data_IF_516966877390
#
_entry.id   IF_516966877390
#
_cell.length_a   1.000
_cell.length_b   1.000
_cell.length_c   1.000
_cell.angle_alpha   90.00
_cell.angle_beta   90.00
_cell.angle_gamma   90.00
#
_symmetry.space_group_name_H-M   'P 1'
#
loop_
_entity.id
_entity.type
_entity.pdbx_description
1 polymer ?
#
# COMPACT_ATOMS: atom_id res chain seq x y z
N UNK A 1 -30.36 -72.23 26.79
CA UNK A 1 -29.14 -71.61 25.95
C UNK A 1 -30.05 -71.13 24.84
N UNK A 2 -30.52 -69.70 24.89
CA UNK A 2 -30.76 -69.21 23.59
C UNK A 2 -30.01 -67.89 23.75
N UNK A 3 -29.48 -67.55 22.37
CA UNK A 3 -28.90 -66.20 21.89
C UNK A 3 -29.86 -65.40 21.57
N UNK A 4 -30.09 -64.23 21.87
CA UNK A 4 -30.40 -63.04 21.32
C UNK A 4 -29.58 -62.20 20.60
N UNK A 5 -29.55 -61.96 19.30
CA UNK A 5 -28.59 -61.67 18.48
C UNK A 5 -29.15 -59.94 18.55
N UNK A 6 -29.49 -59.31 19.27
CA UNK A 6 -29.42 -57.53 18.60
C UNK A 6 -28.54 -56.95 17.13
N UNK A 7 -29.89 -56.47 16.79
CA UNK A 7 -29.30 -55.81 15.53
C UNK A 7 -29.10 -54.46 15.83
N UNK A 8 -27.92 -53.81 16.20
CA UNK A 8 -27.71 -52.01 15.96
C UNK A 8 -27.89 -51.42 14.54
N UNK A 9 -28.94 -50.68 14.92
CA UNK A 9 -29.14 -49.76 13.74
C UNK A 9 -28.64 -48.93 13.77
N UNK A 10 -27.68 -48.07 13.27
CA UNK A 10 -26.39 -46.97 12.87
C UNK A 10 -27.16 -45.64 12.32
N UNK A 11 -28.08 -44.97 12.94
CA UNK A 11 -28.27 -43.57 12.51
C UNK A 11 -26.78 -42.82 12.06
N UNK A 12 -26.52 -43.09 10.72
CA UNK A 12 -25.84 -42.33 10.25
C UNK A 12 -26.38 -40.71 9.85
N UNK A 13 -26.29 -39.75 11.21
CA UNK A 13 -26.46 -38.42 11.05
C UNK A 13 -25.83 -37.65 9.70
N UNK A 14 -26.31 -37.31 8.94
CA UNK A 14 -26.16 -36.55 7.95
C UNK A 14 -25.79 -35.12 8.68
N UNK A 15 -24.43 -34.88 9.37
CA UNK A 15 -24.61 -33.15 9.41
C UNK A 15 -24.52 -32.56 8.10
N UNK A 16 -25.54 -32.25 7.61
CA UNK A 16 -25.68 -30.99 6.43
C UNK A 16 -25.15 -29.50 6.74
N UNK A 17 -23.61 -29.28 7.17
CA UNK A 17 -22.94 -27.88 7.55
C UNK A 17 -23.73 -26.90 6.44
N UNK A 18 -24.33 -26.29 7.11
CA UNK A 18 -25.22 -24.92 6.56
C UNK A 18 -24.01 -24.33 6.72
N UNK A 19 -23.23 -24.34 5.57
CA UNK A 19 -22.24 -22.56 5.00
C UNK A 19 -22.91 -21.57 5.59
N UNK A 20 -22.38 -21.09 7.23
CA UNK A 20 -22.68 -19.96 8.03
C UNK A 20 -22.91 -18.61 5.97
N UNK A 21 -24.04 -18.05 5.99
CA UNK A 21 -23.77 -16.86 5.18
C UNK A 21 -22.95 -16.06 5.83
N UNK A 22 -21.65 -15.37 5.28
CA UNK A 22 -20.88 -14.69 5.79
C UNK A 22 -21.87 -13.00 6.23
N UNK A 23 -21.04 -13.10 7.09
CA UNK A 23 -21.71 -11.79 7.89
C UNK A 23 -21.28 -10.63 7.18
N UNK A 24 -21.92 -10.28 6.11
CA UNK A 24 -21.68 -9.26 5.34
C UNK A 24 -22.02 -7.54 5.66
N UNK A 25 -20.68 -7.10 5.46
CA UNK A 25 -20.83 -5.52 6.40
C UNK A 25 -21.68 -4.63 5.84
N UNK A 26 -22.19 -4.46 4.71
CA UNK A 26 -23.78 -4.24 4.09
C UNK A 26 -24.18 -4.58 3.43
N UNK A 27 -25.54 -4.75 3.77
CA UNK A 27 -26.77 -5.73 3.30
C UNK A 27 -26.95 -5.16 1.67
N UNK A 28 -26.71 -5.94 0.50
CA UNK A 28 -26.79 -6.13 -0.94
C UNK A 28 -28.36 -5.45 -1.56
N UNK A 29 -28.10 -4.25 -1.96
CA UNK A 29 -29.24 -3.84 -2.43
C UNK A 29 -29.73 -2.51 -1.30
N UNK A 30 -29.31 -2.37 -0.30
CA UNK A 30 -30.10 -1.55 0.40
C UNK A 30 -29.22 -0.20 0.52
N UNK A 31 -28.21 0.30 0.35
CA UNK A 31 -27.39 1.47 0.14
C UNK A 31 -26.98 1.83 -1.55
N UNK A 32 -27.79 3.01 -1.55
CA UNK A 32 -27.82 3.62 -3.17
C UNK A 32 -26.08 4.39 -3.50
N UNK A 33 -25.39 4.23 -2.01
CA UNK A 33 -24.20 4.59 -2.81
C UNK A 33 -23.13 3.55 -2.95
N UNK A 34 -23.44 2.52 -3.09
CA UNK A 34 -23.01 1.28 -3.41
C UNK A 34 -23.75 0.79 -5.17
N UNK A 35 -22.86 0.38 -6.24
CA UNK A 35 -23.37 -0.10 -7.36
C UNK A 35 -23.53 -1.45 -7.15
N UNK A 36 -25.00 -1.70 -6.42
CA UNK A 36 -25.34 -3.31 -6.42
C UNK A 36 -25.47 -3.92 -7.73
N UNK A 37 -26.11 -2.92 -8.98
CA UNK A 37 -26.27 -3.80 -10.00
C UNK A 37 -25.01 -4.61 -10.44
N UNK A 38 -23.73 -3.66 -10.40
CA UNK A 38 -22.36 -4.35 -11.00
C UNK A 38 -22.08 -5.72 -9.98
N UNK A 39 -22.47 -5.81 -8.74
CA UNK A 39 -22.86 -7.17 -8.04
C UNK A 39 -23.58 -8.30 -8.24
N UNK A 40 -25.11 -7.38 -8.88
CA UNK A 40 -25.87 -9.21 -9.11
C UNK A 40 -25.34 -9.43 -10.45
N UNK A 41 -24.97 -8.44 -11.50
CA UNK A 41 -24.38 -8.90 -12.97
C UNK A 41 -23.00 -9.82 -12.77
N UNK A 42 -22.38 -9.26 -11.75
CA UNK A 42 -21.21 -10.63 -11.49
C UNK A 42 -21.58 -11.49 -11.18
N UNK A 43 -23.14 -12.01 -9.98
CA UNK A 43 -22.97 -12.77 -9.42
C UNK A 43 -23.99 -13.83 -10.63
N UNK A 44 -24.53 -13.31 -11.46
CA UNK A 44 -25.60 -13.97 -12.50
C UNK A 44 -23.72 -14.71 -13.36
N UNK A 45 -22.77 -13.93 -13.78
CA UNK A 45 -22.22 -14.46 -14.55
C UNK A 45 -21.15 -15.68 -13.87
N UNK A 46 -21.06 -15.65 -12.60
CA UNK A 46 -20.15 -16.58 -12.34
C UNK A 46 -20.56 -17.39 -11.01
N UNK A 47 -21.72 -17.86 -11.30
CA UNK A 47 -22.48 -19.11 -10.35
C UNK A 47 -22.28 -20.29 -10.15
N UNK A 48 -21.12 -20.83 -11.78
CA UNK A 48 -20.99 -22.26 -11.71
C UNK A 48 -20.06 -22.44 -11.07
N UNK A 49 -18.97 -21.68 -10.56
CA UNK A 49 -18.03 -22.17 -9.52
C UNK A 49 -17.86 -22.24 -8.25
N UNK A 50 -19.34 -22.57 -7.80
CA UNK A 50 -19.37 -23.46 -6.55
C UNK A 50 -19.00 -24.25 -5.86
N UNK A 51 -18.24 -24.33 -4.55
CA UNK A 51 -17.13 -25.00 -4.29
C UNK A 51 -15.97 -25.58 -4.67
N UNK A 52 -14.89 -24.26 -5.57
CA UNK A 52 -14.01 -24.49 -6.25
C UNK A 52 -12.88 -23.61 -4.78
N UNK A 53 -11.75 -23.74 -5.09
CA UNK A 53 -11.35 -23.09 -4.36
C UNK A 53 -10.42 -21.81 -4.81
N UNK A 54 -9.76 -20.91 -4.06
CA UNK A 54 -9.24 -19.88 -4.59
C UNK A 54 -7.78 -18.81 -3.26
N UNK A 55 -6.89 -19.42 -3.68
CA UNK A 55 -5.68 -18.90 -2.34
C UNK A 55 -5.17 -17.53 -2.76
N UNK A 56 -5.20 -16.53 -1.84
CA UNK A 56 -5.17 -15.32 -2.37
C UNK A 56 -3.91 -15.28 -1.39
N UNK A 57 -2.59 -14.36 -1.52
CA UNK A 57 -1.58 -14.29 -0.52
C UNK A 57 -1.05 -12.47 -1.20
N UNK A 58 -1.06 -11.95 0.19
CA UNK A 58 -0.93 -10.48 -0.23
C UNK A 58 -0.24 -10.07 1.42
N UNK A 59 0.27 -8.77 1.28
CA UNK A 59 1.07 -7.80 2.14
C UNK A 59 -0.19 -7.31 3.66
N UNK A 60 -1.36 -7.23 2.94
CA UNK A 60 -2.39 -6.57 4.20
C UNK A 60 -2.44 -7.23 5.34
N UNK A 61 -2.32 -6.94 6.88
CA UNK A 61 -2.47 -7.31 7.94
C UNK A 61 -3.13 -6.46 8.72
N UNK A 62 -3.64 -6.82 9.92
CA UNK A 62 -4.62 -6.12 10.97
C UNK A 62 -5.67 -5.45 10.28
N UNK A 63 -5.79 -4.37 10.56
CA UNK A 63 -7.52 -3.93 10.15
C UNK A 63 -6.93 -3.87 8.21
N UNK A 64 -6.01 -3.41 7.69
CA UNK A 64 -6.31 -3.18 6.14
C UNK A 64 -6.59 -5.17 5.72
N UNK A 65 -6.21 -6.21 6.08
CA UNK A 65 -6.48 -7.51 6.33
C UNK A 65 -8.07 -8.08 6.36
N UNK A 66 -8.70 -7.28 7.57
CA UNK A 66 -9.98 -7.07 7.63
C UNK A 66 -10.97 -6.61 7.07
N UNK A 67 -9.92 -5.27 6.52
CA UNK A 67 -10.72 -4.48 5.53
C UNK A 67 -10.90 -5.58 4.24
N UNK A 68 -10.07 -6.39 3.73
CA UNK A 68 -9.76 -7.24 2.56
C UNK A 68 -10.48 -8.24 2.81
N UNK A 69 -10.86 -8.65 4.42
CA UNK A 69 -11.30 -10.22 4.45
C UNK A 69 -12.95 -9.73 3.79
N UNK A 70 -13.50 -8.67 4.30
CA UNK A 70 -14.98 -8.12 4.55
C UNK A 70 -15.34 -7.79 2.55
N UNK A 71 -14.12 -7.60 1.96
CA UNK A 71 -14.39 -7.50 0.37
C UNK A 71 -14.51 -8.80 -0.22
N UNK A 72 -13.53 -9.82 0.09
CA UNK A 72 -13.69 -11.40 0.05
C UNK A 72 -15.06 -11.80 0.42
N UNK A 73 -15.57 -11.45 1.29
CA UNK A 73 -17.24 -12.37 1.66
C UNK A 73 -18.15 -11.58 0.65
N UNK A 74 -17.87 -10.79 -0.17
CA UNK A 74 -18.82 -10.42 -1.02
C UNK A 74 -18.52 -11.30 -2.22
N UNK A 75 -17.35 -11.59 -2.60
CA UNK A 75 -16.97 -12.63 -3.57
C UNK A 75 -17.72 -14.06 -3.51
N UNK A 76 -17.30 -14.21 -2.16
CA UNK A 76 -17.41 -15.91 -1.59
C UNK A 76 -19.17 -16.05 -1.37
N UNK A 77 -19.72 -15.00 -1.32
CA UNK A 77 -21.24 -15.37 -1.20
C UNK A 77 -21.65 -15.20 -2.88
N UNK A 78 -21.26 -14.10 -3.70
CA UNK A 78 -21.50 -14.11 -5.10
C UNK A 78 -21.23 -15.46 -5.87
N UNK A 79 -20.09 -15.95 -5.60
CA UNK A 79 -19.66 -17.48 -6.59
C UNK A 79 -19.71 -18.53 -5.54
N UNK A 80 -19.83 -18.70 -4.44
CA UNK A 80 -19.79 -19.87 -3.23
C UNK A 80 -18.43 -20.84 -3.39
N UNK A 81 -17.61 -19.87 -3.98
CA UNK A 81 -16.07 -20.64 -3.76
C UNK A 81 -15.77 -20.31 -2.97
N UNK A 82 -14.50 -21.36 -2.31
CA UNK A 82 -13.84 -21.29 -0.63
C UNK A 82 -12.50 -20.38 -0.83
N UNK A 83 -12.98 -19.21 -0.99
CA UNK A 83 -11.43 -18.33 -1.10
C UNK A 83 -10.85 -18.22 0.52
N UNK A 84 -9.38 -18.23 0.42
CA UNK A 84 -8.71 -18.05 1.94
C UNK A 84 -7.67 -16.75 1.36
N UNK A 85 -7.76 -16.04 2.27
CA UNK A 85 -6.60 -15.13 2.04
C UNK A 85 -5.49 -15.64 3.21
N UNK A 86 -4.20 -15.24 2.79
CA UNK A 86 -3.42 -15.13 3.54
C UNK A 86 -1.93 -14.44 4.03
N UNK A 87 -1.29 -13.78 4.87
CA UNK A 87 -0.30 -12.83 4.89
C UNK A 87 0.49 -13.23 5.40
N UNK A 88 1.99 -12.65 5.81
CA UNK A 88 3.05 -13.04 5.87
C UNK A 88 3.82 -11.20 6.48
N UNK A 89 4.29 -11.46 7.43
CA UNK A 89 5.59 -10.05 7.65
C UNK A 89 6.90 -9.66 6.93
N UNK A 90 6.96 -11.50 6.39
CA UNK A 90 7.78 -11.63 5.00
C UNK A 90 7.21 -11.82 3.97
N UNK A 91 6.04 -10.94 3.63
CA UNK A 91 5.49 -11.45 2.28
C UNK A 91 7.07 -11.23 1.05
N UNK A 92 7.21 -10.44 0.77
CA UNK A 92 8.14 -10.22 -0.22
C UNK A 92 9.15 -11.32 -0.77
N UNK A 93 9.74 -12.00 0.59
CA UNK A 93 10.76 -12.93 0.25
C UNK A 93 9.39 -14.12 0.29
N UNK A 94 8.92 -14.65 1.09
CA UNK A 94 7.59 -15.98 0.82
C UNK A 94 7.48 -16.00 -0.29
N UNK A 95 6.91 -15.04 -0.83
CA UNK A 95 6.28 -14.79 -2.44
C UNK A 95 7.19 -15.44 -3.26
N UNK A 96 8.66 -15.20 -3.38
CA UNK A 96 9.61 -15.55 -4.32
C UNK A 96 10.05 -17.01 -4.05
N UNK A 97 9.92 -16.93 -2.38
CA UNK A 97 10.30 -18.99 -2.17
C UNK A 97 9.31 -19.73 -2.60
N UNK A 98 7.56 -19.67 -2.76
CA UNK A 98 6.63 -20.20 -2.73
C UNK A 98 6.76 -20.30 -4.33
N UNK A 99 6.95 -19.34 -5.21
CA UNK A 99 7.00 -19.16 -6.58
C UNK A 99 7.98 -20.60 -7.36
N UNK A 100 9.22 -19.78 -6.57
CA UNK A 100 10.32 -20.79 -6.76
C UNK A 100 10.23 -22.48 -6.86
N UNK A 101 9.22 -22.43 -5.59
CA UNK A 101 8.79 -23.70 -5.36
C UNK A 101 8.09 -24.56 -5.78
N UNK A 102 7.28 -24.01 -6.54
CA UNK A 102 6.74 -24.22 -7.69
C UNK A 102 4.93 -24.55 -6.81
N UNK A 103 4.96 -23.85 -5.89
CA UNK A 103 3.93 -24.41 -5.14
C UNK A 103 3.09 -22.59 -4.51
N UNK A 104 3.09 -21.92 -5.70
CA UNK A 104 2.77 -20.35 -5.65
C UNK A 104 1.17 -20.26 -5.25
N UNK A 105 0.44 -19.41 -4.74
CA UNK A 105 -1.09 -18.83 -4.56
C UNK A 105 -1.65 -19.09 -5.76
N UNK A 106 -2.95 -18.89 -6.18
CA UNK A 106 -3.38 -18.58 -6.90
C UNK A 106 -3.47 -17.12 -7.61
N UNK A 107 -3.92 -16.55 -6.41
CA UNK A 107 -3.52 -14.19 -6.72
C UNK A 107 -2.44 -14.04 -6.06
N UNK A 108 -1.08 -13.60 -6.14
CA UNK A 108 -0.60 -12.59 -5.42
C UNK A 108 -0.68 -11.28 -5.94
N UNK A 109 -0.56 -10.48 -4.46
CA UNK A 109 -0.97 -8.80 -4.61
C UNK A 109 0.26 -8.35 -3.90
N UNK A 110 0.95 -7.54 -5.18
CA UNK A 110 2.35 -7.16 -4.93
C UNK A 110 2.16 -5.31 -4.80
N UNK A 111 2.43 -4.94 -3.80
CA UNK A 111 3.06 -3.37 -4.12
C UNK A 111 4.27 -2.97 -4.37
N UNK A 112 5.37 -3.38 -5.14
CA UNK A 112 6.10 -2.82 -5.52
C UNK A 112 6.01 -4.29 -7.33
N UNK A 113 6.35 -2.64 -8.09
CA UNK A 113 6.39 -3.43 -9.33
C UNK A 113 7.72 -3.25 -9.80
N UNK A 114 8.74 -3.81 -9.13
CA UNK A 114 9.97 -4.02 -9.48
C UNK A 114 9.84 -5.47 -9.37
N UNK A 115 9.51 -5.84 -7.92
CA UNK A 115 9.22 -7.50 -8.01
C UNK A 115 8.26 -8.07 -8.97
N UNK A 116 7.15 -7.33 -9.20
CA UNK A 116 6.37 -7.78 -10.20
C UNK A 116 7.27 -8.27 -11.67
N UNK A 117 7.66 -7.59 -12.01
CA UNK A 117 8.54 -7.58 -12.89
C UNK A 117 9.82 -8.77 -13.27
N UNK A 118 10.45 -8.84 -12.02
CA UNK A 118 11.33 -9.79 -11.62
C UNK A 118 10.45 -11.33 -11.60
N UNK A 119 9.16 -11.47 -10.79
CA UNK A 119 8.71 -12.39 -10.78
C UNK A 119 7.74 -12.80 -12.56
N UNK A 120 7.38 -11.81 -13.03
CA UNK A 120 7.21 -12.00 -14.57
C UNK A 120 8.44 -12.59 -15.51
N UNK A 121 9.45 -11.90 -15.18
CA UNK A 121 10.38 -12.51 -16.32
C UNK A 121 11.15 -13.69 -15.80
N UNK A 122 10.61 -14.34 -15.17
CA UNK A 122 11.09 -15.66 -14.73
C UNK A 122 9.92 -16.55 -14.86
N UNK A 123 8.55 -16.20 -15.22
CA UNK A 123 7.63 -16.59 -15.68
C UNK A 123 7.19 -17.15 -14.66
N UNK A 124 6.88 -17.31 -13.06
CA UNK A 124 5.88 -17.28 -12.31
C UNK A 124 4.89 -16.33 -12.08
N UNK A 125 4.68 -15.49 -13.09
CA UNK A 125 2.98 -14.87 -13.34
C UNK A 125 2.80 -15.35 -14.53
N UNK A 126 1.25 -15.32 -14.81
CA UNK A 126 0.59 -15.56 -15.98
C UNK A 126 0.05 -14.21 -16.33
N UNK A 127 0.05 -13.79 -17.72
CA UNK A 127 -0.91 -12.67 -18.23
C UNK A 127 -1.73 -12.67 -18.13
N UNK A 128 -2.54 -11.54 -17.53
CA UNK A 128 -4.03 -11.32 -17.77
C UNK A 128 -4.89 -11.38 -19.07
N UNK A 129 -4.11 -10.66 -19.71
CA UNK A 129 -4.65 -10.66 -21.10
C UNK A 129 -4.78 -9.09 -21.85
N UNK A 130 -5.18 -9.20 -22.87
CA UNK A 130 -4.98 -7.70 -23.41
C UNK A 130 -6.70 -6.93 -23.21
N UNK A 131 -7.74 -7.94 -22.73
CA UNK A 131 -8.89 -7.10 -22.59
C UNK A 131 -9.07 -6.45 -21.14
N UNK A 132 -7.74 -7.24 -20.40
CA UNK A 132 -8.11 -6.70 -18.82
C UNK A 132 -7.11 -5.50 -19.07
N UNK A 133 -6.29 -5.36 -19.99
CA UNK A 133 -5.25 -4.44 -19.96
C UNK A 133 -5.85 -2.89 -20.58
N UNK A 134 -6.98 -3.12 -21.65
CA UNK A 134 -7.71 -2.26 -22.47
C UNK A 134 -9.03 -1.71 -21.42
N UNK A 135 -9.83 -2.83 -20.56
CA UNK A 135 -10.31 -2.61 -19.56
C UNK A 135 -9.68 -1.19 -18.55
N UNK A 136 -8.50 -1.95 -17.98
CA UNK A 136 -7.70 -0.55 -17.19
C UNK A 136 -7.88 1.28 -17.77
N UNK A 137 -6.93 0.56 -19.20
CA UNK A 137 -6.78 2.07 -19.95
C UNK A 137 -7.86 2.91 -19.98
N UNK A 138 -9.49 2.17 -20.31
CA UNK A 138 -10.37 3.12 -20.93
C UNK A 138 -11.19 3.27 -19.15
N UNK A 139 -11.04 2.81 -18.30
CA UNK A 139 -11.75 3.25 -16.70
C UNK A 139 -11.11 3.24 -15.90
N UNK A 140 -9.55 3.52 -16.13
CA UNK A 140 -8.98 4.61 -14.65
C UNK A 140 -8.73 5.70 -15.06
N UNK A 141 -8.69 6.85 -14.13
CA UNK A 141 -7.59 7.80 -14.55
C UNK A 141 -6.68 7.63 -14.73
N UNK A 142 -5.97 8.40 -16.02
CA UNK A 142 -4.71 8.06 -16.07
C UNK A 142 -4.13 6.31 -16.59
N UNK A 143 -5.18 5.81 -17.11
CA UNK A 143 -5.20 4.49 -17.83
C UNK A 143 -3.82 3.79 -18.10
N UNK A 144 -3.60 4.89 -19.17
CA UNK A 144 -2.11 4.39 -19.80
C UNK A 144 -0.65 4.26 -18.90
N UNK A 145 -0.66 5.07 -17.77
CA UNK A 145 0.57 4.90 -16.81
C UNK A 145 -0.75 3.84 -15.76
N UNK A 146 -1.65 3.36 -15.30
CA UNK A 146 -1.79 2.22 -14.93
C UNK A 146 -1.44 0.70 -15.53
N UNK A 147 -2.15 1.20 -16.64
CA UNK A 147 -1.74 -0.09 -17.78
C UNK A 147 0.28 -0.50 -17.87
N UNK A 148 0.75 0.61 -17.78
CA UNK A 148 2.02 0.59 -17.82
C UNK A 148 2.97 -0.14 -16.54
N UNK A 149 2.62 0.30 -15.38
CA UNK A 149 3.15 -0.72 -13.63
C UNK A 149 2.38 -1.90 -14.12
N UNK A 150 1.49 -2.09 -14.38
CA UNK A 150 0.89 -3.80 -14.72
C UNK A 150 2.15 -4.61 -15.90
N UNK A 151 2.50 -3.65 -17.03
CA UNK A 151 2.92 -4.23 -18.07
C UNK A 151 4.68 -4.52 -17.86
N UNK A 152 4.92 -5.57 -18.43
CA UNK A 152 6.32 -6.39 -18.12
C UNK A 152 6.92 -7.52 -19.18
N UNK A 153 8.10 -7.53 -19.61
CA UNK A 153 8.60 -8.79 -20.31
C UNK A 153 8.06 -10.15 -19.26
N UNK A 154 7.91 -11.39 -19.95
CA UNK A 154 7.35 -12.16 -19.60
C UNK A 154 8.88 -13.28 -19.88
N UNK A 155 9.04 -14.69 -18.98
CA UNK A 155 10.10 -15.19 -19.26
C UNK A 155 10.21 -15.39 -20.97
N UNK A 156 9.57 -15.64 -21.84
CA UNK A 156 9.48 -15.52 -23.40
C UNK A 156 10.35 -13.86 -23.94
N UNK A 157 10.56 -13.18 -23.51
CA UNK A 157 10.94 -11.88 -23.86
C UNK A 157 9.76 -10.86 -24.35
N UNK A 158 8.76 -11.27 -24.36
CA UNK A 158 7.64 -10.38 -24.92
C UNK A 158 6.49 -9.64 -23.91
N UNK A 159 6.27 -8.43 -23.93
CA UNK A 159 5.62 -7.47 -23.39
C UNK A 159 3.91 -7.94 -22.69
N UNK A 160 3.92 -8.35 -21.55
CA UNK A 160 2.57 -8.42 -21.59
C UNK A 160 1.92 -7.85 -20.34
N UNK A 161 0.67 -7.55 -20.17
CA UNK A 161 0.07 -6.95 -18.99
C UNK A 161 -0.16 -8.18 -17.75
N UNK A 162 0.73 -8.46 -16.75
CA UNK A 162 0.13 -9.40 -15.33
C UNK A 162 -0.48 -8.91 -14.30
N UNK A 163 -0.52 -7.50 -14.29
CA UNK A 163 -1.14 -6.84 -12.89
C UNK A 163 -2.28 -6.17 -13.11
N UNK A 164 -3.34 -6.52 -12.47
CA UNK A 164 -4.33 -5.76 -12.35
C UNK A 164 -4.19 -4.61 -11.19
N UNK A 165 -4.34 -2.63 -11.10
CA UNK A 165 -4.08 -2.44 -10.28
C UNK A 165 -5.46 -2.17 -9.50
N UNK A 166 -5.53 -2.67 -7.99
CA UNK A 166 -7.21 -2.68 -7.36
C UNK A 166 -6.71 -1.12 -6.60
N UNK A 167 -5.76 -1.06 -5.52
CA UNK A 167 -5.43 0.53 -4.48
C UNK A 167 -5.06 1.26 -5.21
N UNK A 168 -5.30 1.97 -5.00
CA UNK A 168 -4.09 3.01 -4.73
C UNK A 168 -3.78 4.08 -3.74
N UNK A 169 -2.43 4.59 -3.18
CA UNK A 169 -2.39 5.62 -2.37
C UNK A 169 -1.55 6.72 -2.40
N UNK A 170 -1.60 8.21 -1.63
CA UNK A 170 -0.92 8.60 -1.74
C UNK A 170 0.13 9.14 -0.79
N UNK A 171 1.29 9.05 -0.62
CA UNK A 171 2.57 8.88 0.36
C UNK A 171 2.73 10.20 0.82
N UNK A 172 2.34 11.73 -0.58
CA UNK A 172 3.06 12.98 0.43
C UNK A 172 2.33 13.25 1.23
N UNK A 173 1.99 13.06 2.13
CA UNK A 173 1.02 13.46 3.49
C UNK A 173 1.43 13.40 4.75
N UNK A 174 1.60 14.36 5.58
CA UNK A 174 1.96 14.83 7.01
C UNK A 174 0.50 14.82 8.08
N UNK A 175 0.37 13.84 8.94
CA UNK A 175 -0.29 13.64 9.45
C UNK A 175 -0.26 14.54 11.24
N UNK A 176 -1.37 14.86 11.74
CA UNK A 176 -1.45 15.44 13.07
C UNK A 176 -2.82 15.20 13.54
N UNK A 177 -2.59 15.52 14.98
CA UNK A 177 -3.89 15.85 15.74
C UNK A 177 -4.29 17.03 15.84
N UNK A 178 -5.15 18.03 14.59
CA UNK A 178 -6.01 19.26 14.89
C UNK A 178 -6.43 19.54 16.22
N UNK A 179 -6.21 19.20 17.16
CA UNK A 179 -6.41 19.90 18.80
C UNK A 179 -5.39 20.39 19.49
N UNK A 180 -4.43 19.10 19.05
CA UNK A 180 -2.78 19.44 19.50
C UNK A 180 -1.61 20.58 18.99
N UNK A 181 -2.67 20.70 18.07
CA UNK A 181 -2.32 22.17 17.15
C UNK A 181 -2.86 23.32 17.74
N UNK A 182 -4.04 23.29 18.13
CA UNK A 182 -4.27 24.55 18.28
C UNK A 182 -3.93 24.84 19.79
N UNK A 183 -4.14 24.02 20.45
CA UNK A 183 -3.74 24.03 21.88
C UNK A 183 -2.16 24.44 22.33
N UNK A 184 -1.32 24.20 21.09
CA UNK A 184 0.23 24.91 21.12
C UNK A 184 0.25 25.82 20.52
N UNK A 185 -1.01 26.20 19.60
CA UNK A 185 -0.83 27.71 18.81
C UNK A 185 0.09 27.18 17.21
N UNK A 186 0.25 25.85 16.70
CA UNK A 186 0.97 25.46 15.58
C UNK A 186 -0.19 25.91 14.43
N UNK A 187 0.73 26.20 13.30
CA UNK A 187 -0.21 26.50 12.14
C UNK A 187 0.67 25.33 10.83
N UNK A 188 -0.43 24.74 10.37
CA UNK A 188 -0.04 24.11 9.21
C UNK A 188 1.00 24.68 8.46
N UNK A 189 2.35 23.75 8.25
CA UNK A 189 3.04 24.89 7.34
C UNK A 189 2.76 24.54 5.48
N UNK A 190 3.28 25.07 4.94
CA UNK A 190 3.01 25.82 3.50
C UNK A 190 4.12 25.16 2.92
N UNK A 191 5.21 25.95 3.09
CA UNK A 191 6.41 25.31 2.24
C UNK A 191 7.40 24.46 3.47
N UNK A 192 8.32 23.70 2.64
CA UNK A 192 9.27 22.59 3.91
C UNK A 192 10.01 23.67 4.93
N UNK A 193 10.42 25.15 4.32
CA UNK A 193 11.27 26.12 5.15
C UNK A 193 10.12 26.03 6.46
N UNK A 194 8.92 26.56 6.23
CA UNK A 194 8.12 26.42 7.28
C UNK A 194 7.83 24.88 7.81
N UNK A 195 8.10 24.12 7.43
CA UNK A 195 7.87 22.72 8.29
C UNK A 195 9.23 22.37 8.92
N UNK A 196 10.44 22.71 8.63
CA UNK A 196 11.48 22.91 8.99
C UNK A 196 11.36 24.22 10.78
N UNK A 197 10.93 25.29 10.51
CA UNK A 197 10.85 25.98 11.32
C UNK A 197 9.62 25.62 12.78
N UNK A 198 8.85 24.71 12.09
CA UNK A 198 7.73 24.03 12.88
C UNK A 198 8.36 23.22 14.07
N UNK A 199 9.04 22.36 13.05
CA UNK A 199 9.93 21.15 13.77
C UNK A 199 10.71 21.61 14.55
N UNK A 200 11.37 22.75 14.66
CA UNK A 200 12.29 23.50 15.51
C UNK A 200 11.61 24.43 16.59
N UNK A 201 10.30 25.01 16.60
CA UNK A 201 9.54 25.20 17.58
C UNK A 201 9.06 24.06 18.39
N UNK A 202 8.68 23.42 18.08
CA UNK A 202 7.57 22.23 18.55
C UNK A 202 9.04 21.67 19.46
N UNK A 203 10.14 21.88 18.82
CA UNK A 203 11.84 21.39 20.66
C UNK A 203 11.80 22.82 21.26
N UNK A 204 11.61 23.24 21.08
CA UNK A 204 11.44 25.24 21.55
C UNK A 204 10.49 25.45 22.94
N UNK A 205 9.69 24.70 22.50
CA UNK A 205 8.63 24.47 23.54
C UNK A 205 8.28 23.35 24.83
N UNK A 206 9.05 22.35 24.18
CA UNK A 206 9.71 21.19 24.73
C UNK A 206 8.94 20.37 24.64
N UNK A 207 8.29 20.08 22.95
CA UNK A 207 7.45 18.82 22.68
C UNK A 207 8.63 18.13 21.48
N UNK A 208 7.58 16.83 21.05
CA UNK A 208 9.06 16.02 20.43
C UNK A 208 7.87 16.44 19.02
N UNK A 209 8.66 16.81 17.93
CA UNK A 209 7.94 16.68 16.63
C UNK A 209 7.44 15.86 15.99
N UNK A 210 8.36 14.75 15.80
CA UNK A 210 8.10 13.81 14.95
C UNK A 210 8.16 12.34 15.37
N UNK A 211 6.86 11.73 14.85
CA UNK A 211 6.64 10.11 15.07
C UNK A 211 6.96 9.25 13.99
N UNK A 212 8.53 8.95 13.55
CA UNK A 212 9.11 7.98 12.96
C UNK A 212 9.42 6.72 13.13
N UNK A 213 9.09 5.59 12.31
CA UNK A 213 9.15 4.48 12.69
C UNK A 213 9.42 3.69 10.90
N UNK A 214 10.26 2.98 11.30
CA UNK A 214 10.65 2.00 10.20
C UNK A 214 10.68 0.33 9.96
N UNK A 215 10.21 0.38 11.33
CA UNK A 215 9.92 -1.07 10.95
C UNK A 215 8.77 -1.93 10.77
N UNK A 216 9.06 -3.01 10.05
CA UNK A 216 8.29 -3.62 8.87
C UNK A 216 8.52 -5.17 8.61
N UNK A 217 8.96 -5.82 9.71
CA UNK A 217 9.34 -6.63 9.40
C UNK A 217 10.56 -6.98 8.58
N UNK A 218 10.13 -8.13 7.88
CA UNK A 218 11.55 -8.45 6.61
C UNK A 218 11.63 -6.63 5.47
N UNK A 219 10.44 -6.50 5.81
CA UNK A 219 10.32 -4.85 5.23
C UNK A 219 10.68 -3.95 5.84
N UNK A 220 11.20 -3.74 6.48
CA UNK A 220 12.16 -2.52 7.39
C UNK A 220 13.01 -1.88 6.96
N UNK A 221 12.38 -0.38 6.88
CA UNK A 221 13.29 0.89 6.14
C UNK A 221 12.25 1.02 5.26
N UNK A 222 11.52 0.70 3.98
CA UNK A 222 10.84 0.86 3.63
C UNK A 222 10.00 2.44 3.94
N UNK A 223 9.61 2.90 5.27
CA UNK A 223 9.15 4.19 5.34
C UNK A 223 10.24 5.67 5.31
N UNK A 224 11.31 4.78 5.47
CA UNK A 224 12.40 6.13 5.46
C UNK A 224 12.70 6.09 3.68
N UNK A 225 12.29 4.91 2.83
CA UNK A 225 12.88 5.86 1.43
C UNK A 225 11.61 6.58 0.75
N UNK A 226 10.49 6.16 1.17
CA UNK A 226 9.63 7.12 1.15
C UNK A 226 9.71 8.51 1.42
N UNK A 227 10.06 9.02 2.61
CA UNK A 227 11.04 10.21 2.64
C UNK A 227 11.84 10.93 1.95
N UNK A 228 12.75 9.73 1.69
CA UNK A 228 13.85 10.78 0.18
C UNK A 228 13.44 10.28 -1.23
N UNK A 229 12.55 9.66 -1.41
CA UNK A 229 11.55 9.37 -2.50
C UNK A 229 10.63 10.92 -2.88
N UNK A 230 9.85 11.30 -1.57
CA UNK A 230 9.01 12.64 -1.88
C UNK A 230 10.27 13.97 -1.30
N UNK A 231 11.40 13.95 -0.83
CA UNK A 231 12.28 15.19 -1.18
C UNK A 231 12.49 14.83 -2.72
N UNK A 232 12.79 13.82 -3.42
CA UNK A 232 13.87 13.62 -4.93
C UNK A 232 12.64 14.70 -5.81
N UNK A 233 11.63 14.29 -5.17
CA UNK A 233 10.17 15.08 -5.70
C UNK A 233 10.19 15.80 -6.03
N UNK A 234 10.85 16.77 -4.36
CA UNK A 234 10.43 18.23 -4.19
C UNK A 234 11.76 19.05 -4.95
N UNK A 235 12.76 18.30 -4.97
CA UNK A 235 13.89 19.25 -4.91
C UNK A 235 14.67 18.90 -6.92
N UNK A 236 14.00 17.89 -7.55
CA UNK A 236 14.72 17.25 -8.93
C UNK A 236 13.31 17.16 -9.68
N UNK A 237 13.56 17.57 -10.85
CA UNK A 237 12.71 17.35 -12.08
C UNK A 237 12.50 15.58 -12.37
N UNK A 238 11.12 15.59 -12.72
CA UNK A 238 10.14 14.30 -12.89
C UNK A 238 11.54 13.28 -13.47
N UNK A 239 12.11 13.76 -14.65
CA UNK A 239 13.11 13.09 -15.10
C UNK A 239 14.17 12.57 -14.46
N UNK A 240 14.57 13.25 -13.21
CA UNK A 240 15.66 13.15 -13.13
C UNK A 240 15.46 11.59 -12.19
N UNK A 241 14.32 11.67 -11.23
CA UNK A 241 13.34 11.00 -10.76
C UNK A 241 13.73 9.72 -11.33
N UNK A 242 12.37 9.52 -12.93
CA UNK A 242 12.61 8.50 -13.62
C UNK A 242 14.61 7.89 -13.57
N UNK A 243 15.28 8.33 -14.36
CA UNK A 243 16.40 8.26 -14.33
C UNK A 243 17.09 7.71 -12.98
N UNK A 244 16.94 8.18 -11.71
CA UNK A 244 17.36 7.39 -11.02
C UNK A 244 17.05 5.70 -10.63
N UNK A 245 15.18 5.69 -10.73
CA UNK A 245 14.51 4.51 -10.30
C UNK A 245 14.84 3.91 -11.64
N UNK A 246 15.78 3.78 -12.47
CA UNK A 246 16.56 3.28 -13.68
C UNK A 246 18.02 2.97 -13.59
N UNK A 247 18.66 3.95 -12.43
CA UNK A 247 19.80 3.80 -12.61
C UNK A 247 20.76 4.22 -13.43
N UNK A 248 19.99 5.39 -14.76
CA UNK A 248 20.81 6.34 -15.53
C UNK A 248 21.10 7.28 -14.54
N UNK A 249 20.26 7.82 -13.23
CA UNK A 249 21.56 8.85 -12.33
C UNK A 249 21.72 7.48 -11.36
N UNK A 250 22.57 7.90 -10.56
CA UNK A 250 23.36 6.61 -9.34
C UNK A 250 22.82 7.05 -8.24
N UNK A 251 22.94 6.24 -7.37
CA UNK A 251 22.70 6.73 -5.99
C UNK A 251 24.04 7.67 -5.74
N UNK A 252 24.96 7.32 -6.19
CA UNK A 252 26.22 8.42 -5.36
C UNK A 252 25.63 9.58 -6.29
N UNK A 253 24.64 10.02 -7.23
CA UNK A 253 24.61 11.57 -7.10
C UNK A 253 24.54 12.22 -6.48
N UNK A 254 25.13 13.50 -6.46
CA UNK A 254 24.92 14.88 -5.49
C UNK A 254 23.45 15.02 -4.93
N UNK A 255 22.04 14.51 -5.71
CA UNK A 255 21.09 14.94 -5.55
C UNK A 255 20.28 13.86 -4.43
N UNK A 256 20.74 12.76 -5.07
CA UNK A 256 19.96 11.68 -3.88
C UNK A 256 20.76 11.92 -2.86
N UNK A 257 22.37 11.98 -2.98
CA UNK A 257 22.93 12.10 -1.41
C UNK A 257 22.30 13.12 -0.58
N UNK A 258 22.01 13.95 -0.94
CA UNK A 258 20.84 15.13 -0.57
C UNK A 258 19.83 15.00 -0.19
N UNK A 259 19.03 14.07 -1.10
CA UNK A 259 17.92 13.73 -0.33
C UNK A 259 17.71 12.77 0.96
N UNK A 260 18.72 12.08 0.37
CA UNK A 260 19.27 11.62 1.82
C UNK A 260 19.21 12.01 3.29
N UNK A 261 20.65 13.21 2.88
CA UNK A 261 20.98 14.18 4.05
C UNK A 261 19.56 14.91 4.62
N UNK A 262 19.27 15.36 3.93
CA UNK A 262 17.90 15.74 4.21
C UNK A 262 16.98 15.27 5.03
N UNK A 263 16.54 13.59 4.64
CA UNK A 263 15.87 13.25 5.80
C UNK A 263 16.50 12.42 6.68
N UNK A 264 17.83 12.66 6.98
CA UNK A 264 18.04 12.84 8.31
C UNK A 264 18.23 13.63 8.99
N UNK A 265 18.25 15.14 8.45
CA UNK A 265 17.81 16.46 9.54
C UNK A 265 16.60 16.25 10.38
N UNK A 266 15.55 15.58 9.80
CA UNK A 266 14.11 14.69 10.51
C UNK A 266 14.40 13.82 11.49
N UNK A 267 15.04 12.73 10.72
CA UNK A 267 15.61 11.06 11.52
C UNK A 267 16.53 11.09 12.50
N UNK A 268 17.67 12.20 12.02
CA UNK A 268 19.27 11.44 13.48
C UNK A 268 19.26 12.74 14.44
N UNK A 269 17.84 13.80 14.70
CA UNK A 269 17.94 14.24 15.94
C UNK A 269 17.73 14.09 17.09
N UNK A 270 18.26 13.13 17.97
CA UNK A 270 17.79 13.53 19.77
C UNK A 270 16.36 13.60 20.38
N UNK A 271 16.21 14.81 19.54
CA UNK A 271 14.83 15.74 20.03
C UNK A 271 13.49 15.80 19.20
N UNK A 272 14.19 15.44 17.83
CA UNK A 272 13.37 15.85 16.72
C UNK A 272 12.32 14.31 16.98
N UNK A 273 12.98 12.87 17.23
CA UNK A 273 12.36 12.11 17.26
C UNK A 273 11.31 11.44 18.34
N UNK A 274 10.02 10.98 18.78
CA UNK A 274 9.63 10.21 19.82
C UNK A 274 10.44 8.54 19.99
N UNK A 275 11.12 8.68 21.11
CA UNK A 275 11.86 7.50 21.74
C UNK A 275 13.26 7.72 20.69
N UNK A 276 13.94 8.95 20.57
CA UNK A 276 14.99 9.33 20.23
C UNK A 276 15.30 8.38 19.01
N UNK A 277 16.80 8.84 18.39
CA UNK A 277 17.20 8.31 17.19
C UNK A 277 17.16 6.92 17.19
N UNK A 278 17.54 5.83 18.15
CA UNK A 278 17.74 4.71 18.38
C UNK A 278 16.30 4.09 18.17
N UNK A 279 15.40 4.57 18.67
CA UNK A 279 13.95 4.51 17.88
C UNK A 279 13.55 3.75 16.98
N UNK A 280 13.92 4.92 15.88
CA UNK A 280 13.69 5.13 14.56
C UNK A 280 13.35 3.47 13.91
N UNK A 281 14.53 3.08 13.71
CA UNK A 281 14.77 1.41 12.95
C UNK A 281 13.94 0.28 13.54
N UNK A 282 13.16 0.75 15.10
CA UNK A 282 12.99 -0.31 15.55
C UNK A 282 11.61 -0.19 16.16
N UNK A 283 10.88 1.04 16.17
CA UNK A 283 9.38 1.61 16.35
C UNK A 283 8.57 0.81 14.92
N UNK A 284 7.82 0.09 15.12
CA UNK A 284 6.60 -0.45 13.47
C UNK A 284 6.14 0.65 13.21
N UNK A 285 6.23 0.58 11.92
CA UNK A 285 5.32 2.05 11.24
C UNK A 285 3.76 2.16 11.36
N UNK A 286 3.06 0.67 11.74
CA UNK A 286 1.88 0.52 12.61
C UNK A 286 1.58 1.52 14.02
N UNK A 287 2.73 1.40 14.46
CA UNK A 287 2.88 2.20 16.13
C UNK A 287 3.51 3.17 15.93
N UNK A 288 4.41 3.60 14.88
CA UNK A 288 4.57 5.16 15.32
C UNK A 288 3.38 6.21 15.10
N UNK A 289 2.61 6.22 14.55
CA UNK A 289 1.50 7.02 14.73
C UNK A 289 0.98 7.77 15.91
N UNK A 290 0.67 6.12 16.60
CA UNK A 290 -0.11 6.64 18.15
C UNK A 290 0.51 7.27 19.39
N UNK A 291 1.69 7.82 18.86
CA UNK A 291 2.42 9.15 19.70
C UNK A 291 1.68 10.53 19.29
N UNK A 292 1.20 10.64 18.36
CA UNK A 292 0.17 11.66 17.92
C UNK A 292 -1.26 11.79 18.72
N UNK A 293 -1.65 10.86 19.51
CA UNK A 293 -2.72 10.66 20.25
C UNK A 293 -2.65 10.30 21.64
N UNK A 294 -1.57 10.37 22.20
CA UNK A 294 -1.12 10.35 23.64
C UNK A 294 -1.62 12.00 24.36
N UNK A 295 -1.86 11.42 25.28
CA UNK A 295 -1.90 12.76 26.50
C UNK A 295 -1.03 12.80 27.36
N UNK A 296 0.16 13.86 27.54
CA UNK A 296 0.76 14.91 26.42
C UNK A 296 0.89 14.22 25.16
N UNK A 297 1.16 14.86 24.51
CA UNK A 297 1.35 14.41 22.86
C UNK A 297 2.72 13.72 22.72
N UNK A 298 3.23 13.02 22.51
CA UNK A 298 4.69 12.29 22.40
C UNK A 298 5.19 12.80 21.41
N UNK A 299 4.52 13.06 20.21
CA UNK A 299 4.90 13.65 19.01
C UNK A 299 3.72 14.46 17.98
N UNK A 300 3.93 15.44 17.52
CA UNK A 300 3.08 16.22 16.94
C UNK A 300 2.69 16.02 15.28
N UNK A 301 3.70 15.56 14.31
CA UNK A 301 3.69 15.12 12.99
C UNK A 301 4.10 14.16 13.01
N UNK A 302 3.67 13.03 11.89
CA UNK A 302 3.97 12.17 11.72
C UNK A 302 3.66 12.09 9.74
N UNK A 303 5.06 11.66 9.20
CA UNK A 303 4.70 11.12 7.82
C UNK A 303 4.35 10.14 7.29
N UNK A 304 3.12 9.92 6.31
CA UNK A 304 3.05 8.90 5.94
C UNK A 304 1.84 8.67 5.09
N UNK A 305 1.93 7.06 4.09
CA UNK A 305 0.60 7.09 3.18
C UNK A 305 -1.04 7.41 4.04
N UNK A 306 -1.74 7.57 3.06
CA UNK A 306 -2.96 7.85 3.19
C UNK A 306 -3.73 6.45 3.68
N UNK A 307 -2.98 5.27 3.52
CA UNK A 307 -3.85 4.12 4.36
C UNK A 307 -3.26 3.80 5.92
N UNK A 308 -2.58 4.91 6.20
CA UNK A 308 -2.04 4.56 7.18
C UNK A 308 -3.03 5.00 9.16
N UNK A 309 -4.18 5.60 8.53
CA UNK A 309 -5.86 5.68 9.67
C UNK A 309 -6.16 4.38 9.87
N UNK A 310 -6.04 3.05 9.23
CA UNK A 310 -5.76 1.89 9.75
C UNK A 310 -5.22 1.39 10.95
N UNK A 311 -4.53 2.71 11.26
CA UNK A 311 -3.74 2.11 12.91
C UNK A 311 -3.49 2.77 13.35
N UNK A 312 -4.46 4.10 13.31
CA UNK A 312 -4.75 5.23 14.14
C UNK A 312 -5.47 4.33 15.58
N UNK A 313 -5.90 4.86 16.67
CA UNK A 313 -7.12 4.12 17.73
C UNK A 313 -7.82 3.86 17.38
N UNK A 314 -8.80 3.08 17.41
CA UNK A 314 -10.04 3.13 17.22
C UNK A 314 -11.49 3.89 17.42
N UNK A 315 -12.10 4.48 16.54
CA UNK A 315 -12.77 5.23 16.28
C UNK A 315 -12.24 6.62 16.20
N UNK A 316 -10.79 6.95 15.76
CA UNK A 316 -10.32 8.00 14.91
C UNK A 316 -11.29 8.35 14.23
N UNK A 317 -11.74 9.95 14.26
CA UNK A 317 -12.44 10.30 13.40
C UNK A 317 -11.35 11.54 12.55
N UNK A 318 -11.26 11.27 11.11
CA UNK A 318 -10.82 12.21 10.39
C UNK A 318 -11.10 13.36 10.35
N UNK A 319 -10.54 14.17 10.56
CA UNK A 319 -10.71 15.80 9.75
C UNK A 319 -11.41 16.55 11.26
N UNK A 320 -11.29 15.74 12.43
CA UNK A 320 -11.61 15.98 14.04
C UNK A 320 -10.57 15.65 14.39
N UNK A 321 -10.15 14.48 14.84
CA UNK A 321 -9.72 14.05 15.94
C UNK A 321 -7.90 13.77 15.07
N UNK A 322 -8.05 13.57 13.83
CA UNK A 322 -6.86 13.04 13.34
C UNK A 322 -6.84 13.98 11.74
N UNK A 323 -5.84 14.90 11.26
CA UNK A 323 -6.28 15.15 10.08
C UNK A 323 -4.87 15.21 9.14
N UNK A 324 -4.32 15.53 7.87
CA UNK A 324 -3.10 16.20 7.14
C UNK A 324 -3.16 16.72 6.96
N UNK A 325 -1.96 17.54 5.68
CA UNK A 325 -1.53 18.11 4.69
C UNK A 325 -0.90 17.54 3.93
N UNK A 326 -0.87 18.16 3.05
CA UNK A 326 0.24 17.92 1.80
C UNK A 326 1.59 18.27 2.23
N UNK A 327 2.65 16.82 2.17
CA UNK A 327 3.77 17.70 2.00
C UNK A 327 4.57 18.78 1.68
N UNK A 328 4.94 19.80 2.21
CA UNK A 328 5.07 20.91 1.22
C UNK A 328 5.95 20.72 0.70
N UNK A 329 6.52 21.45 -0.70
CA UNK A 329 7.27 22.29 -1.63
C UNK A 329 8.58 22.93 -1.15
N UNK A 330 9.39 22.81 -1.20
CA UNK A 330 10.53 24.23 -1.36
C UNK A 330 10.58 25.39 -1.69
N UNK A 331 10.83 26.72 -0.95
CA UNK A 331 9.92 27.81 -1.69
C UNK A 331 10.76 28.14 -3.22
N UNK A 332 12.43 27.48 -2.91
CA UNK A 332 13.52 27.75 -3.85
C UNK A 332 13.30 26.48 -4.89
N UNK A 333 11.97 25.74 -5.38
CA UNK A 333 12.12 24.82 -6.12
C UNK A 333 10.12 24.79 -6.53
N UNK A 334 9.24 26.03 -6.39
CA UNK A 334 8.06 25.94 -6.62
C UNK A 334 7.67 26.13 -8.02
N UNK A 335 8.65 26.08 -9.04
CA UNK A 335 8.29 25.62 -10.45
C UNK A 335 8.17 24.25 -10.75
N UNK A 336 8.07 23.43 -9.83
CA UNK A 336 7.90 21.70 -9.73
C UNK A 336 6.52 21.72 -9.09
N UNK A 337 5.79 22.83 -9.00
CA UNK A 337 4.13 22.81 -8.61
C UNK A 337 3.82 21.91 -7.26
N UNK A 338 3.02 20.98 -7.23
CA UNK A 338 2.71 19.87 -6.95
C UNK A 338 2.68 18.64 -6.97
N UNK A 339 4.00 17.91 -6.56
CA UNK A 339 4.04 16.62 -6.76
C UNK A 339 3.81 15.51 -5.90
N UNK A 340 3.01 14.30 -6.60
CA UNK A 340 2.64 13.90 -5.42
C UNK A 340 3.77 12.17 -5.57
N UNK A 341 4.39 11.82 -4.57
CA UNK A 341 4.55 10.17 -4.66
C UNK A 341 3.46 9.82 -4.42
N UNK A 342 3.14 8.18 -5.03
CA UNK A 342 2.15 7.36 -4.76
C UNK A 342 2.38 5.81 -4.87
N UNK A 343 1.81 5.13 -4.37
CA UNK A 343 1.90 3.45 -4.30
C UNK A 343 0.37 3.13 -5.14
N UNK A 344 0.39 1.73 -5.47
CA UNK A 344 -0.81 1.13 -5.34
C UNK A 344 -0.10 -0.53 -5.06
N UNK A 345 -1.36 -1.16 -4.93
CA UNK A 345 -1.18 -2.75 -4.96
C UNK A 345 -1.89 -3.33 -5.97
N UNK A 346 -1.00 -4.40 -6.95
CA UNK A 346 -1.30 -4.96 -8.14
C UNK A 346 -1.33 -6.12 -7.91
N UNK A 347 -2.98 -6.73 -8.36
CA UNK A 347 -2.92 -8.26 -8.22
C UNK A 347 -2.75 -8.80 -9.38
N UNK A 348 -2.12 -10.04 -8.88
CA UNK A 348 -1.64 -11.27 -10.39
C UNK A 348 -1.96 -12.26 -10.08
N UNK A 349 -1.88 -13.25 -10.85
CA UNK A 349 -2.15 -14.39 -11.26
C UNK A 349 -1.12 -15.27 -11.01
N UNK A 350 -0.87 -15.82 -9.77
CA UNK A 350 0.57 -16.57 -9.87
C UNK A 350 0.49 -18.17 -10.45
N UNK A 351 -0.81 -18.61 -10.02
CA UNK A 351 -1.18 -20.00 -10.41
C UNK A 351 -2.90 -19.80 -11.28
N UNK A 352 -2.88 -20.12 -12.61
CA UNK A 352 -3.80 -19.64 -13.53
C UNK A 352 -5.02 -20.43 -13.08
N UNK A 353 -6.52 -20.33 -12.86
CA UNK A 353 -7.29 -20.72 -12.41
C UNK A 353 -8.98 -20.19 -13.11
N UNK A 354 -9.84 -20.89 -13.21
CA UNK A 354 -11.03 -20.34 -13.43
C UNK A 354 -11.75 -19.67 -12.45
N UNK A 355 -11.12 -19.72 -10.58
CA UNK A 355 -11.26 -18.88 -10.01
C UNK A 355 -10.66 -17.92 -9.47
N UNK A 356 -9.49 -17.93 -9.82
CA UNK A 356 -8.45 -16.50 -10.18
C UNK A 356 -8.76 -15.72 -11.02
N UNK A 357 -9.40 -15.88 -12.22
CA UNK A 357 -9.92 -15.40 -13.57
C UNK A 357 -11.20 -14.40 -12.87
N UNK A 358 -12.18 -15.20 -12.57
CA UNK A 358 -13.12 -14.41 -11.74
C UNK A 358 -13.00 -13.47 -10.64
N UNK A 359 -12.23 -13.86 -9.82
CA UNK A 359 -11.69 -12.96 -9.07
C UNK A 359 -10.74 -11.08 -9.68
N UNK A 360 -10.14 -11.39 -10.63
CA UNK A 360 -9.67 -10.51 -11.20
C UNK A 360 -11.16 -9.91 -11.92
N UNK A 361 -12.54 -10.37 -12.44
CA UNK A 361 -13.36 -10.18 -12.81
C UNK A 361 -14.64 -9.63 -11.87
N UNK A 362 -14.01 -9.66 -10.68
CA UNK A 362 -14.81 -9.34 -9.53
C UNK A 362 -14.50 -7.61 -9.08
N UNK A 363 -12.86 -7.90 -9.24
CA UNK A 363 -12.18 -6.56 -8.95
C UNK A 363 -12.79 -5.32 -10.04
N UNK A 364 -12.85 -5.71 -11.40
CA UNK A 364 -13.46 -4.65 -12.33
C UNK A 364 -14.59 -3.94 -12.19
N UNK A 365 -15.40 -4.78 -11.25
CA UNK A 365 -17.05 -4.10 -11.16
C UNK A 365 -16.70 -2.75 -9.93
N UNK A 366 -17.74 -1.85 -9.66
CA UNK A 366 -17.24 -0.76 -8.62
C UNK A 366 -17.72 -1.40 -7.67
N UNK A 367 -18.49 -1.67 -7.56
CA UNK A 367 -18.93 -2.65 -5.96
C UNK A 367 -17.18 -3.34 -5.46
N UNK A 368 -16.79 -3.51 -5.79
CA UNK A 368 -15.56 -3.92 -5.11
C UNK A 368 -14.86 -2.65 -4.50
N UNK A 369 -14.45 -1.89 -5.77
CA UNK A 369 -13.95 -0.44 -4.84
C UNK A 369 -14.79 -0.22 -3.88
N UNK A 370 -16.21 0.32 -3.96
CA UNK A 370 -16.52 0.92 -3.13
C UNK A 370 -16.86 0.45 -1.79
N UNK A 371 -17.11 -0.88 -1.98
CA UNK A 371 -17.09 -1.83 -0.60
C UNK A 371 -16.31 -1.42 0.13
N UNK A 372 -14.62 -0.82 0.11
CA UNK A 372 -13.49 -1.03 0.63
C UNK A 372 -13.89 0.82 0.97
N UNK A 373 -13.63 1.61 0.09
CA UNK A 373 -14.33 3.18 -0.06
C UNK A 373 -14.72 3.55 1.21
N UNK A 374 -15.96 2.75 1.46
CA UNK A 374 -16.58 3.00 2.56
C UNK A 374 -16.58 2.41 3.88
N UNK A 375 -15.35 1.41 4.01
CA UNK A 375 -14.83 1.47 5.11
C UNK A 375 -13.60 2.52 5.94
N UNK A 376 -12.15 2.38 4.93
CA UNK A 376 -11.93 3.24 5.22
C UNK A 376 -9.95 3.04 4.24
N UNK A 377 -9.15 4.52 3.99
CA UNK A 377 -8.03 3.99 3.71
C UNK A 377 -7.89 3.53 2.18
N UNK A 378 -9.09 3.46 1.74
CA UNK A 378 -9.07 2.93 0.23
C UNK A 378 -9.13 4.12 -1.05
N UNK A 379 -8.31 4.20 -1.79
CA UNK A 379 -8.59 5.13 -3.24
C UNK A 379 -8.32 4.57 -3.84
N UNK A 380 -8.99 4.62 -5.78
CA UNK A 380 -8.66 4.24 -6.53
C UNK A 380 -8.87 4.98 -7.74
N UNK A 381 -8.30 4.78 -8.50
CA UNK A 381 -8.22 5.68 -9.97
C UNK A 381 -9.27 5.37 -10.83
N UNK A 382 -10.20 4.16 -10.49
CA UNK A 382 -11.46 4.16 -11.12
C UNK A 382 -12.33 5.03 -11.32
N UNK A 383 -12.29 5.89 -12.47
CA UNK A 383 -13.69 6.27 -12.67
C UNK A 383 -15.03 5.75 -12.68
N UNK A 384 -15.45 4.57 -12.80
CA UNK A 384 -16.35 3.98 -12.77
C UNK A 384 -17.56 4.11 -11.10
N UNK A 385 -16.27 4.55 -10.11
CA UNK A 385 -17.01 4.33 -8.91
C UNK A 385 -17.88 5.06 -8.26
N UNK A 386 -19.06 5.78 -7.48
CA UNK A 386 -19.65 6.22 -6.81
C UNK A 386 -18.36 6.80 -5.58
N UNK A 387 -18.18 8.29 -6.41
CA UNK A 387 -17.64 9.29 -4.99
C UNK A 387 -18.07 8.91 -3.33
N UNK A 388 -19.66 9.29 -3.63
CA UNK A 388 -20.30 9.01 -2.17
C UNK A 388 -20.08 7.91 -1.53
N UNK A 389 -19.47 6.73 -1.95
CA UNK A 389 -18.80 5.50 -1.10
C UNK A 389 -17.94 6.34 -0.30
N UNK A 390 -16.93 6.95 -0.31
CA UNK A 390 -15.78 7.35 0.77
C UNK A 390 -16.71 7.26 1.69
N UNK A 391 -16.04 7.03 3.10
CA UNK A 391 -16.04 6.60 3.83
C UNK A 391 -16.10 8.09 4.85
N UNK A 392 -15.49 9.29 4.44
CA UNK A 392 -15.86 10.24 5.20
C UNK A 392 -14.97 11.58 4.05
N UNK A 393 -15.06 13.00 4.46
CA UNK A 393 -14.52 13.99 3.58
C UNK A 393 -12.74 14.02 3.12
N UNK A 394 -12.09 13.79 4.23
CA UNK A 394 -10.56 13.55 4.33
C UNK A 394 -10.02 12.47 2.90
N UNK A 395 -10.71 11.30 2.90
CA UNK A 395 -10.39 10.56 2.06
C UNK A 395 -11.29 11.26 0.52
N UNK A 396 -11.58 11.99 0.90
CA UNK A 396 -11.77 12.80 -0.88
C UNK A 396 -11.19 13.78 -0.71
N UNK A 397 -10.51 14.30 -0.12
CA UNK A 397 -9.42 15.47 -0.16
C UNK A 397 -8.13 14.60 -0.38
N UNK A 398 -7.51 13.74 -0.28
CA UNK A 398 -6.65 12.75 -0.30
C UNK A 398 -6.87 12.38 -2.18
N UNK A 399 -7.81 12.02 -2.46
CA UNK A 399 -8.80 11.78 -3.67
C UNK A 399 -8.30 12.74 -4.61
N UNK A 400 -8.17 13.88 -4.20
CA UNK A 400 -8.58 15.29 -4.94
C UNK A 400 -6.90 15.54 -5.01
N UNK A 401 -6.01 15.30 -4.52
CA UNK A 401 -4.42 15.69 -4.24
C UNK A 401 -4.04 14.67 -5.17
N UNK A 402 -4.55 13.75 -5.48
CA UNK A 402 -4.27 12.27 -6.61
C UNK A 402 -4.38 13.05 -8.15
N UNK A 403 -5.35 13.46 -8.10
CA UNK A 403 -6.27 13.49 -9.30
C UNK A 403 -5.58 15.32 -9.75
N UNK A 404 -5.18 16.15 -8.88
CA UNK A 404 -4.68 17.14 -9.02
C UNK A 404 -3.10 17.71 -9.16
N UNK A 405 -2.33 16.71 -8.79
CA UNK A 405 -1.37 16.71 -8.98
C UNK A 405 -0.37 17.07 -10.34
N UNK A 406 0.64 18.41 -10.05
CA UNK A 406 1.50 18.55 -11.49
C UNK A 406 2.18 17.36 -12.00
N UNK A 407 2.38 16.92 -11.07
CA UNK A 407 3.70 15.30 -11.17
C UNK A 407 3.14 14.27 -10.29
N UNK A 408 2.85 13.30 -10.66
CA UNK A 408 2.44 11.82 -10.23
C UNK A 408 3.72 11.48 -10.50
N UNK A 409 4.80 10.25 -9.58
CA UNK A 409 5.44 9.35 -9.86
C UNK A 409 5.00 8.00 -8.36
N UNK A 410 5.23 7.23 -9.22
CA UNK A 410 4.86 5.77 -8.33
C UNK A 410 6.42 5.88 -7.28
N UNK A 411 6.28 5.43 -5.83
CA UNK A 411 7.68 4.89 -5.13
C UNK A 411 8.44 4.79 -5.88
N UNK A 412 9.82 4.63 -5.71
CA UNK A 412 11.06 4.80 -6.41
C UNK A 412 11.81 3.56 -6.16
N UNK A 413 11.43 3.13 -4.32
CA UNK A 413 11.80 1.50 -4.22
C UNK A 413 11.27 0.70 -4.45
N UNK A 414 10.10 0.74 -4.89
CA UNK A 414 8.68 -0.15 -5.55
C UNK A 414 9.06 -0.49 -6.61
N UNK A 415 9.67 0.60 -7.60
CA UNK A 415 10.06 0.80 -9.31
C UNK A 415 10.57 -0.05 -9.35
N UNK A 416 12.17 0.05 -8.30
CA UNK A 416 13.51 -0.55 -8.94
C UNK A 416 13.37 -1.76 -8.62
N UNK A 417 14.48 -2.84 -9.14
CA UNK A 417 14.16 -4.11 -9.16
C UNK A 417 14.48 -4.41 -7.77
N UNK A 418 14.00 -6.28 -7.06
CA UNK A 418 13.52 -5.97 -5.96
C UNK A 418 14.57 -5.92 -5.23
N UNK A 419 15.85 -6.80 -5.61
CA UNK A 419 16.98 -6.68 -4.67
C UNK A 419 17.31 -5.35 -4.71
N UNK A 420 17.37 -4.60 -5.37
CA UNK A 420 17.41 -3.09 -5.12
C UNK A 420 16.50 -2.60 -3.71
N UNK A 421 15.52 -1.75 -4.65
CA UNK A 421 14.52 -1.40 -3.73
C UNK A 421 13.88 -2.14 -2.52
N UNK A 422 13.29 -2.42 -2.52
CA UNK A 422 13.25 -3.91 -1.37
C UNK A 422 14.28 -4.64 -0.82
N UNK A 423 15.24 -4.44 -1.49
CA UNK A 423 16.37 -5.29 -0.45
C UNK A 423 17.33 -3.62 -0.26
N UNK A 424 18.40 -3.48 -0.82
CA UNK A 424 19.64 -2.91 -0.84
C UNK A 424 18.96 -1.47 0.00
N UNK A 425 17.56 -0.67 -0.63
CA UNK A 425 17.67 0.66 -0.46
C UNK A 425 16.97 0.60 1.22
N UNK A 426 15.62 -0.18 1.48
CA UNK A 426 15.40 -0.51 2.67
C UNK A 426 16.38 -0.52 3.54
N UNK A 427 17.08 -1.45 3.63
CA UNK A 427 18.57 -1.49 4.31
C UNK A 427 19.68 -0.73 4.35
N UNK A 428 19.99 -0.10 3.33
CA UNK A 428 20.54 1.29 3.43
C UNK A 428 19.86 2.20 4.34
N UNK A 429 18.61 2.32 4.11
CA UNK A 429 18.27 3.64 5.10
C UNK A 429 18.20 3.41 6.93
N UNK A 430 17.84 2.05 7.15
CA UNK A 430 18.10 1.57 8.55
C UNK A 430 19.41 1.66 8.97
N UNK A 431 20.50 1.17 7.62
CA UNK A 431 22.06 1.47 8.30
C UNK A 431 22.17 3.31 8.40
N UNK A 432 21.67 3.84 8.11
CA UNK A 432 21.57 5.14 7.52
C UNK A 432 21.36 6.13 9.03
N UNK A 433 20.26 5.60 9.52
CA UNK A 433 19.81 6.51 10.73
C UNK A 433 20.15 5.30 12.00
N UNK A 434 21.12 4.22 11.75
CA UNK A 434 21.55 4.01 12.74
C UNK A 434 23.25 3.99 12.79
N UNK A 435 23.44 5.17 11.62
CA UNK A 435 24.72 6.19 12.31
C UNK A 435 25.71 6.35 11.12
N UNK A 436 25.07 5.30 9.89
CA UNK A 436 26.29 5.93 8.22
C UNK A 436 25.57 7.06 8.07
N UNK A 437 26.76 7.17 6.97
CA UNK A 437 26.74 8.51 6.66
C UNK A 437 26.02 8.53 5.17
N UNK A 438 25.11 9.66 4.81
CA UNK A 438 24.25 9.57 3.57
C UNK A 438 25.26 9.13 2.31
N UNK A 439 26.32 9.71 2.36
CA UNK A 439 27.26 8.81 1.07
C UNK A 439 27.93 7.69 1.26
N UNK A 440 28.08 6.80 2.58
CA UNK A 440 28.65 5.26 2.27
C UNK A 440 26.92 4.63 2.16
N UNK A 441 25.45 4.94 2.81
CA UNK A 441 25.15 4.21 2.63
C UNK A 441 24.31 4.41 1.02
N UNK A 442 24.61 5.51 0.63
CA UNK A 442 24.67 5.47 -0.89
C UNK A 442 25.18 4.67 -1.49
N UNK A 443 26.74 4.67 -1.40
CA UNK A 443 27.75 4.32 -2.35
C UNK A 443 27.40 2.16 -2.01
N UNK A 444 26.93 2.06 -1.21
CA UNK A 444 26.79 0.40 -0.80
C UNK A 444 25.27 0.47 -1.50
N UNK A 445 24.40 0.86 -1.56
CA UNK A 445 22.88 0.46 -2.31
C UNK A 445 23.48 0.81 -3.81
N UNK A 446 24.61 1.70 -4.20
CA UNK A 446 24.81 1.87 -5.50
C UNK A 446 26.05 0.40 -6.43
N UNK A 447 26.55 0.15 -5.06
CA UNK A 447 27.34 -1.35 -5.18
C UNK A 447 26.88 -2.36 -4.97
N UNK A 448 25.40 -2.18 -4.43
CA UNK A 448 24.39 -3.47 -4.63
C UNK A 448 23.72 -3.86 -6.18
N UNK A 449 23.32 -2.63 -7.05
CA UNK A 449 22.77 -2.35 -8.14
C UNK A 449 23.93 -2.90 -9.15
N UNK A 450 25.04 -2.00 -9.46
CA UNK A 450 25.99 -2.71 -9.81
C UNK A 450 26.43 -3.81 -10.03
N UNK A 451 26.24 -4.99 -8.97
CA UNK A 451 26.32 -6.26 -8.59
C UNK A 451 25.24 -6.78 -9.40
N UNK A 452 23.91 -6.58 -9.92
CA UNK A 452 23.00 -7.20 -10.84
C UNK A 452 23.19 -7.48 -12.41
N UNK A 453 23.56 -8.41 -12.13
CA UNK A 453 23.84 -9.24 -13.97
C UNK A 453 22.27 -9.18 -14.24
#
# INVERSE_FOLDING_TARGET
MKKSFLMGVAFAALFAGAASAADLKFAPGQDSKFNWKSYDDFKAAHADLKGQQLTIFGPWRGEDEAFFQSILAYFVEATGIDAKYSSSENYEQQIVIDTQAGSPPNIAILPQPGLLADLAGKGYLTPLGDDTSKWVKDNYGAGDSWVGYGTYKGKDGKEAFFAFPYKADVKSLVWYVPENFQEAGYKVPTTMEELHALTDQIVKDGGVPWCIGLGSGGATGWPATDWVEDIMLRTQKPDVYDKWTTNEVKFTDPAVVAAIDEFGKFAKNEKYVDGGVAAVASTDFRDSPKGLFAVPPKCYLHHQASFIPSFFPAGTKLGTDADFFYMPTYAAHADLGKPVLGAGTLVTIAKDSPTARAFIDFLKTPVAHELWMAQSSFLTPYKGVNVNAYANDQMKKEGEILTSATTFRFDGSDLMPGKIGAGAFWTGMVDFVGGKSAQDAAAEIQSAWDGIK
#
